data_IF_459261822075
#
_entry.id   IF_459261822075
#
_cell.length_a   1.000
_cell.length_b   1.000
_cell.length_c   1.000
_cell.angle_alpha   90.00
_cell.angle_beta   90.00
_cell.angle_gamma   90.00
#
_symmetry.space_group_name_H-M   'P 1'
#
loop_
_entity.id
_entity.type
_entity.pdbx_description
1 polymer ?
#
# COMPACT_ATOMS: atom_id res chain seq x y z
N UNK A 1 37.56 -12.52 7.00
CA UNK A 1 37.13 -11.56 5.88
C UNK A 1 35.61 -11.07 6.14
N UNK A 2 35.50 -9.94 6.22
CA UNK A 2 34.19 -9.32 6.41
C UNK A 2 33.58 -9.04 5.31
N UNK A 3 32.09 -9.74 4.84
CA UNK A 3 31.52 -9.97 3.61
C UNK A 3 30.76 -8.25 4.00
N UNK A 4 31.28 -7.25 2.97
CA UNK A 4 31.07 -6.00 2.99
C UNK A 4 29.70 -6.24 2.47
N UNK A 5 28.66 -5.80 3.77
CA UNK A 5 26.53 -5.50 3.51
C UNK A 5 26.48 -4.72 2.10
N UNK A 6 25.93 -5.50 1.20
CA UNK A 6 25.38 -4.58 0.23
C UNK A 6 24.57 -3.73 0.63
N UNK A 7 24.31 -3.05 1.48
CA UNK A 7 23.00 -1.89 1.79
C UNK A 7 23.18 -0.35 1.03
N UNK A 8 22.00 -0.85 -0.17
CA UNK A 8 21.82 0.18 -0.92
C UNK A 8 22.64 1.56 -0.07
N UNK A 9 22.89 2.73 -0.51
CA UNK A 9 23.35 3.56 -0.37
C UNK A 9 22.70 4.90 0.97
N UNK A 10 21.23 4.62 0.41
CA UNK A 10 20.09 5.31 1.22
C UNK A 10 19.47 4.79 2.63
N UNK A 11 20.51 3.45 2.96
CA UNK A 11 20.31 2.93 4.59
C UNK A 11 21.66 2.79 5.16
N UNK A 12 22.68 3.99 4.41
CA UNK A 12 24.19 4.16 5.28
C UNK A 12 23.24 4.74 6.55
N UNK A 13 23.30 4.12 7.98
CA UNK A 13 23.50 5.10 9.04
C UNK A 13 21.89 3.99 9.54
N UNK A 14 21.22 3.57 9.14
CA UNK A 14 20.58 1.92 9.75
C UNK A 14 21.07 0.82 10.39
N UNK A 15 21.84 0.99 11.53
CA UNK A 15 21.87 -0.16 12.31
C UNK A 15 21.33 -0.62 13.16
N UNK A 16 21.47 -1.63 13.22
CA UNK A 16 20.99 -2.44 14.69
C UNK A 16 20.76 -1.92 16.08
N UNK A 17 19.74 -1.70 16.94
CA UNK A 17 19.85 -1.15 17.98
C UNK A 17 21.23 -1.85 19.24
N UNK A 18 22.05 -1.03 19.38
CA UNK A 18 22.93 -2.53 20.15
C UNK A 18 22.56 -2.91 21.68
N UNK A 19 21.67 -2.52 21.96
CA UNK A 19 20.73 -2.97 23.19
C UNK A 19 19.27 -3.73 23.21
N UNK A 20 19.42 -4.03 21.62
CA UNK A 20 18.18 -4.94 21.49
C UNK A 20 18.66 -6.19 21.32
N UNK A 21 18.26 -7.11 22.62
CA UNK A 21 18.83 -8.73 22.92
C UNK A 21 17.69 -10.14 22.16
N UNK A 22 16.59 -9.07 21.12
CA UNK A 22 15.36 -10.08 20.75
C UNK A 22 15.75 -9.84 19.43
N UNK A 23 15.34 -11.51 18.84
CA UNK A 23 14.99 -11.06 17.84
C UNK A 23 13.29 -11.86 17.34
N UNK A 24 13.31 -11.64 16.01
CA UNK A 24 11.65 -12.63 15.51
C UNK A 24 12.47 -13.55 14.79
N UNK A 25 12.10 -14.47 14.61
CA UNK A 25 12.23 -15.99 13.49
C UNK A 25 10.77 -15.69 13.00
N UNK A 26 11.30 -15.55 11.85
CA UNK A 26 9.81 -15.35 10.41
C UNK A 26 10.10 -16.62 9.36
N UNK A 27 9.23 -16.57 9.40
CA UNK A 27 9.08 -17.77 7.95
C UNK A 27 10.17 -17.54 6.98
N UNK A 28 10.67 -17.49 6.47
CA UNK A 28 11.94 -17.10 4.85
C UNK A 28 10.66 -17.82 3.97
N UNK A 29 10.26 -16.81 3.27
CA UNK A 29 9.74 -16.12 1.57
C UNK A 29 10.73 -16.15 0.71
N UNK A 30 11.56 -16.40 0.42
CA UNK A 30 12.75 -16.16 -0.03
C UNK A 30 12.68 -16.97 -1.30
N UNK A 31 12.21 -16.83 -2.49
CA UNK A 31 12.42 -18.14 -3.82
C UNK A 31 13.64 -19.14 -3.63
N UNK A 32 13.10 -19.96 -3.83
CA UNK A 32 14.52 -20.89 -4.60
C UNK A 32 14.82 -20.81 -5.58
N UNK A 33 15.92 -20.11 -6.32
CA UNK A 33 16.63 -20.27 -7.41
C UNK A 33 16.44 -21.36 -8.65
N UNK A 34 15.65 -20.10 -9.49
CA UNK A 34 15.10 -20.67 -11.04
C UNK A 34 13.84 -21.43 -10.76
N UNK A 35 13.22 -22.02 -9.76
CA UNK A 35 12.11 -22.70 -9.42
C UNK A 35 10.90 -22.35 -8.66
N UNK A 36 10.97 -21.14 -8.33
CA UNK A 36 9.79 -20.48 -7.74
C UNK A 36 10.26 -19.02 -7.97
N UNK A 37 8.88 -18.60 -7.99
CA UNK A 37 8.85 -17.05 -8.09
C UNK A 37 8.42 -15.82 -6.88
N UNK A 38 8.59 -15.15 -6.62
CA UNK A 38 8.23 -14.16 -5.33
C UNK A 38 7.22 -12.87 -5.98
N UNK A 39 6.60 -12.64 -5.91
CA UNK A 39 5.62 -11.22 -6.19
C UNK A 39 5.90 -10.50 -5.09
N UNK A 40 6.30 -9.49 -4.29
CA UNK A 40 5.80 -8.18 -3.52
C UNK A 40 5.26 -7.39 -3.80
N UNK A 41 4.01 -6.79 -3.44
CA UNK A 41 3.28 -5.60 -3.65
C UNK A 41 2.85 -4.84 -1.61
N UNK A 42 3.10 -3.65 -2.04
CA UNK A 42 2.11 -2.94 -1.27
C UNK A 42 0.84 -2.97 -1.38
N UNK A 43 -0.48 -3.76 -1.07
CA UNK A 43 -1.74 -3.39 -1.17
C UNK A 43 -2.04 -1.81 -1.02
N UNK A 44 -1.58 -1.34 0.00
CA UNK A 44 -2.02 0.28 0.38
C UNK A 44 -3.85 0.30 0.66
N UNK A 45 -4.26 1.70 0.22
CA UNK A 45 -5.53 1.96 0.54
C UNK A 45 -6.73 1.53 0.10
N UNK A 46 -6.90 -0.07 0.00
CA UNK A 46 -7.97 -0.54 -0.56
C UNK A 46 -9.19 -0.25 -0.44
N UNK A 47 -9.34 0.77 0.35
CA UNK A 47 -11.04 1.58 0.42
C UNK A 47 -10.30 2.96 -0.36
N UNK A 48 -11.31 3.72 -0.47
CA UNK A 48 -11.04 5.33 -0.50
C UNK A 48 -11.29 6.17 0.44
N UNK A 49 -10.31 7.02 0.71
CA UNK A 49 -9.97 7.66 2.03
C UNK A 49 -11.65 8.38 2.33
N UNK A 50 -11.82 8.32 3.47
CA UNK A 50 -13.44 8.85 4.49
C UNK A 50 -13.02 10.22 3.57
N UNK A 51 -12.19 11.42 3.80
CA UNK A 51 -11.65 12.33 3.96
C UNK A 51 -11.58 12.46 2.26
N UNK A 52 -12.03 12.24 1.36
CA UNK A 52 -11.67 12.12 -0.13
C UNK A 52 -13.21 12.85 -0.47
N UNK A 53 -12.90 14.34 -1.44
CA UNK A 53 -14.01 15.16 -1.73
C UNK A 53 -14.91 14.27 -2.33
N UNK A 54 -16.52 14.55 -2.55
CA UNK A 54 -17.81 13.71 -3.20
C UNK A 54 -17.11 14.00 -4.69
N UNK A 55 -17.17 13.11 -5.81
CA UNK A 55 -16.32 12.80 -7.00
C UNK A 55 -15.45 13.23 -7.60
N UNK A 56 -14.59 12.62 -6.33
CA UNK A 56 -13.03 12.07 -7.01
C UNK A 56 -12.65 11.49 -7.79
N UNK A 57 -12.13 11.78 -8.72
CA UNK A 57 -11.10 10.86 -9.88
C UNK A 57 -10.04 10.25 -9.85
N UNK A 58 -9.62 10.35 -8.52
CA UNK A 58 -8.39 9.35 -8.32
C UNK A 58 -8.67 8.99 -6.69
N UNK A 59 -8.23 7.73 -6.09
CA UNK A 59 -8.38 7.07 -5.16
C UNK A 59 -6.90 7.90 -3.96
N UNK A 60 -6.85 7.82 -3.11
CA UNK A 60 -6.17 8.62 -2.12
C UNK A 60 -4.62 7.95 -2.81
N UNK A 61 -4.04 6.59 -2.81
CA UNK A 61 -2.95 6.52 -3.37
C UNK A 61 -2.41 6.65 -4.45
N UNK A 62 -3.56 7.13 -5.39
CA UNK A 62 -3.01 7.74 -7.24
C UNK A 62 -3.46 8.88 -6.81
N UNK A 63 -3.84 9.92 -5.93
CA UNK A 63 -3.86 11.47 -5.73
C UNK A 63 -2.33 10.94 -5.21
N UNK A 64 -1.78 10.58 -4.24
CA UNK A 64 -0.41 10.85 -3.80
C UNK A 64 0.30 10.51 -4.38
N UNK A 65 0.37 9.44 -5.54
CA UNK A 65 1.10 9.30 -6.83
C UNK A 65 1.25 10.43 -7.49
N UNK A 66 0.39 11.23 -7.81
CA UNK A 66 0.20 12.35 -8.59
C UNK A 66 0.84 13.45 -7.99
N UNK A 67 0.55 13.76 -6.28
CA UNK A 67 1.32 14.90 -6.12
C UNK A 67 2.93 14.80 -5.96
N UNK A 68 2.97 13.87 -5.76
CA UNK A 68 4.63 13.09 -5.85
C UNK A 68 5.19 13.58 -6.99
N UNK A 69 4.53 12.40 -8.42
CA UNK A 69 5.10 12.67 -9.84
C UNK A 69 5.57 14.39 -10.23
N UNK A 70 4.66 15.15 -9.94
CA UNK A 70 4.68 16.32 -9.75
C UNK A 70 5.42 17.37 -9.00
N UNK A 71 6.08 17.00 -8.22
CA UNK A 71 6.92 17.07 -7.07
C UNK A 71 8.56 16.24 -7.82
N UNK A 72 8.42 16.19 -8.98
CA UNK A 72 9.60 15.32 -9.53
C UNK A 72 10.09 13.91 -8.28
N UNK A 73 8.99 13.25 -7.46
CA UNK A 73 9.46 12.44 -6.54
C UNK A 73 9.00 11.06 -7.37
N UNK A 74 9.50 9.72 -7.34
CA UNK A 74 9.00 8.94 -7.56
C UNK A 74 9.56 7.56 -6.65
N UNK A 75 8.36 6.61 -5.87
CA UNK A 75 9.30 5.53 -5.43
C UNK A 75 8.81 4.16 -6.36
N UNK A 76 9.16 3.10 -5.29
CA UNK A 76 9.03 2.20 -6.46
C UNK A 76 7.94 1.47 -6.52
N UNK A 77 6.92 1.98 -5.49
CA UNK A 77 5.38 1.67 -5.81
C UNK A 77 4.77 2.43 -6.28
N UNK A 78 5.43 3.45 -6.80
CA UNK A 78 4.86 4.49 -7.86
C UNK A 78 5.51 3.98 -9.10
N UNK A 79 5.82 3.21 -9.15
CA UNK A 79 6.25 2.66 -10.72
C UNK A 79 5.75 1.54 -10.73
N UNK A 80 5.01 0.74 -10.09
CA UNK A 80 4.21 -0.06 -10.15
C UNK A 80 3.09 0.18 -11.00
N UNK A 81 2.58 1.55 -11.41
CA UNK A 81 0.93 2.05 -11.52
C UNK A 81 0.14 1.51 -11.35
N UNK A 82 -0.37 0.62 -9.72
CA UNK A 82 -1.02 0.09 -9.78
C UNK A 82 -2.09 1.01 -8.86
N UNK A 83 -3.04 0.75 -8.85
CA UNK A 83 -4.49 1.59 -8.70
C UNK A 83 -5.36 0.25 -7.41
N UNK A 84 -4.69 0.48 -6.04
CA UNK A 84 -5.50 -0.31 -4.91
C UNK A 84 -7.14 -0.86 -5.54
N UNK A 85 -7.85 0.15 -5.53
CA UNK A 85 -9.24 -0.19 -5.96
C UNK A 85 -9.38 -0.77 -7.68
N UNK A 86 -8.65 -0.99 -8.23
CA UNK A 86 -8.50 -1.63 -9.41
C UNK A 86 -8.70 -3.28 -8.88
N UNK A 87 -7.29 -3.40 -7.83
CA UNK A 87 -6.60 -4.77 -7.40
C UNK A 87 -8.04 -5.32 -6.78
N UNK A 88 -8.83 -4.73 -6.01
CA UNK A 88 -10.14 -5.02 -5.40
C UNK A 88 -11.09 -4.99 -6.22
N UNK A 89 -11.31 -4.36 -7.38
CA UNK A 89 -12.68 -4.45 -8.00
C UNK A 89 -13.48 -5.53 -8.09
N UNK A 90 -14.72 -5.34 -7.96
CA UNK A 90 -15.75 -6.48 -8.14
C UNK A 90 -15.57 -7.10 -9.57
N UNK A 91 -15.43 -6.28 -10.93
CA UNK A 91 -15.35 -6.57 -11.93
C UNK A 91 -13.64 -7.34 -12.03
N UNK A 92 -13.85 -8.47 -12.79
CA UNK A 92 -12.65 -9.31 -12.59
C UNK A 92 -11.38 -8.48 -13.94
N UNK A 93 -11.99 -7.85 -14.79
CA UNK A 93 -11.02 -7.44 -15.95
C UNK A 93 -10.21 -6.64 -15.55
N UNK A 94 -10.99 -5.66 -14.43
CA UNK A 94 -9.98 -4.84 -13.76
C UNK A 94 -9.00 -5.61 -12.83
N UNK A 95 -9.22 -6.67 -12.61
CA UNK A 95 -7.88 -6.81 -11.28
C UNK A 95 -7.54 -7.70 -11.85
N UNK A 96 -7.17 -8.10 -13.19
CA UNK A 96 -6.48 -8.72 -14.56
C UNK A 96 -5.53 -8.07 -14.89
N UNK A 97 -6.27 -6.55 -15.83
CA UNK A 97 -5.75 -5.25 -15.75
C UNK A 97 -4.75 -4.69 -14.96
N UNK A 98 -5.10 -4.80 -13.81
CA UNK A 98 -4.64 -3.94 -12.63
C UNK A 98 -3.08 -5.10 -12.39
N UNK A 99 -3.56 -6.24 -12.04
CA UNK A 99 -2.12 -7.40 -11.75
C UNK A 99 -0.98 -7.91 -12.78
N UNK A 100 -1.70 -7.53 -13.79
CA UNK A 100 -0.60 -7.15 -15.41
C UNK A 100 0.41 -6.45 -15.16
N UNK A 101 0.39 -5.18 -14.14
CA UNK A 101 1.14 -4.44 -14.36
C UNK A 101 2.39 -4.64 -12.74
N UNK A 102 1.85 -5.60 -12.33
CA UNK A 102 2.50 -5.90 -11.25
C UNK A 102 3.57 -6.85 -11.29
N UNK A 103 3.40 -7.77 -12.62
CA UNK A 103 3.88 -9.25 -13.03
C UNK A 103 3.91 -9.44 -14.12
N UNK A 104 4.48 -10.48 -15.14
CA UNK A 104 4.24 -10.79 -16.41
C UNK A 104 3.84 -12.56 -16.05
N UNK A 105 4.12 -12.65 -14.71
CA UNK A 105 3.62 -14.22 -14.50
C UNK A 105 2.14 -14.25 -14.60
N UNK A 106 1.50 -15.15 -15.57
CA UNK A 106 -0.04 -15.18 -15.79
C UNK A 106 -1.02 -15.87 -14.63
N UNK A 107 0.18 -17.16 -13.91
CA UNK A 107 -0.59 -17.79 -12.94
C UNK A 107 -0.78 -16.94 -11.31
N UNK A 108 0.20 -15.99 -11.49
CA UNK A 108 0.35 -14.95 -10.12
C UNK A 108 -0.90 -13.90 -10.66
N UNK A 109 -0.53 -13.54 -11.71
CA UNK A 109 -1.91 -12.48 -12.66
C UNK A 109 -3.86 -13.25 -11.87
N UNK A 110 -3.55 -14.28 -12.14
CA UNK A 110 -4.67 -15.22 -12.38
C UNK A 110 -5.19 -15.48 -10.63
N UNK A 111 -3.92 -15.69 -10.21
CA UNK A 111 -4.16 -16.14 -8.15
C UNK A 111 -4.53 -14.46 -7.55
N UNK A 112 -4.05 -13.27 -8.23
CA UNK A 112 -4.35 -11.72 -7.66
C UNK A 112 -5.70 -11.55 -7.92
N UNK A 113 -6.02 -12.06 -9.29
CA UNK A 113 -7.52 -11.67 -9.77
C UNK A 113 -8.51 -12.26 -8.98
N UNK A 114 -8.03 -13.49 -8.36
CA UNK A 114 -9.10 -14.74 -7.79
C UNK A 114 -8.65 -15.18 -6.26
N UNK A 115 -7.95 -16.12 -6.41
CA UNK A 115 -7.90 -16.65 -4.84
C UNK A 115 -7.21 -15.78 -4.09
N UNK A 116 -6.96 -14.63 -4.16
CA UNK A 116 -5.97 -13.70 -3.38
C UNK A 116 -7.25 -12.75 -2.82
N UNK A 117 -8.47 -12.70 -3.37
CA UNK A 117 -9.19 -11.84 -3.01
C UNK A 117 -9.96 -11.96 -1.81
N UNK A 118 -10.31 -12.70 -1.19
CA UNK A 118 -10.38 -13.27 0.01
C UNK A 118 -9.90 -13.03 1.19
N UNK A 119 -8.34 -13.04 1.24
CA UNK A 119 -7.37 -12.21 1.58
C UNK A 119 -7.47 -10.38 1.87
N UNK A 120 -7.20 -10.01 0.66
CA UNK A 120 -7.28 -8.58 0.27
C UNK A 120 -8.89 -7.81 0.56
N UNK A 121 -9.85 -8.34 0.66
CA UNK A 121 -11.34 -7.74 0.65
C UNK A 121 -11.18 -8.09 2.65
N UNK A 122 -11.05 -8.97 3.46
CA UNK A 122 -10.41 -8.64 4.49
C UNK A 122 -9.48 -7.77 5.10
N UNK A 123 -8.86 -7.46 4.30
CA UNK A 123 -7.91 -6.25 4.66
C UNK A 123 -8.35 -5.14 4.73
N UNK A 124 -9.37 -4.95 3.30
CA UNK A 124 -9.79 -3.82 3.05
C UNK A 124 -10.74 -3.52 4.46
N UNK A 125 -11.43 -4.61 4.49
CA UNK A 125 -12.71 -4.39 5.87
C UNK A 125 -12.51 -3.84 6.69
N UNK A 126 -11.30 -4.46 7.53
CA UNK A 126 -9.94 -4.20 8.07
C UNK A 126 -9.73 -2.84 8.46
N UNK A 127 -8.95 -2.44 7.32
CA UNK A 127 -8.68 -1.02 7.01
C UNK A 127 -9.46 0.10 7.02
N UNK A 128 -11.06 -0.32 7.34
CA UNK A 128 -12.40 0.66 6.87
C UNK A 128 -12.69 0.64 8.67
N UNK A 129 -13.01 -0.86 8.95
CA UNK A 129 -13.74 -1.04 10.35
C UNK A 129 -12.59 0.35 11.38
N UNK A 130 -11.15 -0.24 11.40
CA UNK A 130 -10.92 0.57 12.14
C UNK A 130 -9.87 2.17 11.22
N UNK A 131 -10.83 2.84 10.76
CA UNK A 131 -10.42 4.02 10.03
C UNK A 131 -11.99 4.56 9.57
N UNK A 132 -12.93 4.69 10.28
CA UNK A 132 -14.45 4.77 9.91
C UNK A 132 -14.32 6.55 9.06
N UNK A 133 -13.68 7.52 10.01
CA UNK A 133 -13.74 8.72 9.90
C UNK A 133 -12.55 9.72 8.80
N UNK A 134 -11.74 8.49 8.51
CA UNK A 134 -10.36 9.15 7.96
C UNK A 134 -9.35 10.04 9.28
N UNK A 135 -8.00 10.63 8.56
CA UNK A 135 -7.39 11.45 10.17
C UNK A 135 -7.63 12.72 9.80
N UNK A 136 -8.64 13.34 9.40
CA UNK A 136 -9.48 14.29 9.52
C UNK A 136 -10.56 14.29 10.11
N UNK A 137 -10.97 12.95 11.04
CA UNK A 137 -12.53 13.11 11.60
C UNK A 137 -12.45 13.70 12.65
N UNK A 138 -13.56 14.02 13.04
CA UNK A 138 -13.88 15.43 14.19
C UNK A 138 -13.70 14.54 15.08
N UNK A 139 -13.80 13.25 16.03
CA UNK A 139 -13.49 12.05 16.79
C UNK A 139 -11.72 12.02 17.25
N UNK A 140 -10.87 13.14 16.20
CA UNK A 140 -9.54 12.99 16.35
C UNK A 140 -9.11 14.51 16.84
N UNK A 141 -9.75 15.42 17.04
CA UNK A 141 -10.00 16.87 17.48
C UNK A 141 -10.07 16.76 18.95
N UNK A 142 -10.34 15.69 19.95
CA UNK A 142 -11.30 15.79 21.05
C UNK A 142 -9.65 15.23 22.01
N UNK A 143 -8.40 14.85 21.54
CA UNK A 143 -7.79 13.42 22.37
C UNK A 143 -8.00 12.64 22.53
N UNK A 144 -8.91 12.13 21.82
CA UNK A 144 -9.35 10.53 22.20
C UNK A 144 -8.49 9.75 21.86
N UNK A 145 -7.76 9.11 22.67
CA UNK A 145 -6.46 8.15 22.63
C UNK A 145 -6.76 6.68 21.84
N UNK A 146 -7.95 6.36 21.70
CA UNK A 146 -8.55 5.01 21.24
C UNK A 146 -8.47 5.19 20.00
N UNK A 147 -9.06 6.12 19.77
CA UNK A 147 -9.48 6.73 17.90
C UNK A 147 -8.01 6.77 17.29
N UNK A 148 -7.06 7.73 17.75
CA UNK A 148 -6.21 8.10 17.20
C UNK A 148 -5.18 6.49 17.16
N UNK A 149 -5.28 5.48 17.98
CA UNK A 149 -4.55 4.35 18.29
C UNK A 149 -5.27 3.29 17.01
N UNK A 150 -6.63 3.62 16.70
CA UNK A 150 -7.28 2.88 15.85
C UNK A 150 -7.12 3.13 14.76
N UNK A 151 -7.01 4.39 14.11
CA UNK A 151 -6.36 4.70 12.89
C UNK A 151 -4.73 4.22 12.57
N UNK A 152 -3.81 4.08 13.79
CA UNK A 152 -2.14 3.77 13.60
C UNK A 152 -2.84 2.47 12.98
N UNK A 153 -3.39 1.32 13.82
CA UNK A 153 -3.49 0.13 13.20
C UNK A 153 -4.52 0.25 11.76
N UNK A 154 -4.98 0.97 11.21
CA UNK A 154 -5.62 1.24 10.24
C UNK A 154 -4.04 1.44 8.72
N UNK A 155 -3.50 1.96 9.42
CA UNK A 155 -2.42 2.79 8.86
C UNK A 155 -1.19 1.68 8.64
N UNK A 156 -0.96 0.83 10.08
CA UNK A 156 -0.30 -0.30 9.95
C UNK A 156 -0.56 -1.12 8.58
N UNK A 157 -2.05 -1.72 8.73
CA UNK A 157 -3.10 -2.37 7.49
C UNK A 157 -2.71 -1.36 6.03
N UNK A 158 -2.19 -0.60 5.79
CA UNK A 158 -2.17 0.04 4.72
C UNK A 158 -0.96 0.07 4.14
N UNK A 159 0.19 0.39 5.18
CA UNK A 159 1.69 -0.01 4.82
C UNK A 159 2.34 -1.62 4.51
N UNK A 160 1.51 -2.62 4.85
CA UNK A 160 2.04 -3.54 4.90
C UNK A 160 2.63 -4.00 3.76
N UNK A 161 3.02 -5.69 3.55
CA UNK A 161 3.36 -5.90 2.18
C UNK A 161 2.91 -7.18 2.29
N UNK A 162 2.32 -7.29 0.95
CA UNK A 162 1.88 -8.78 0.49
C UNK A 162 2.56 -9.67 -0.14
N UNK A 163 3.27 -11.07 0.28
CA UNK A 163 3.98 -11.88 -0.42
C UNK A 163 3.65 -12.64 -1.26
N UNK A 164 3.21 -12.94 -1.97
CA UNK A 164 2.92 -14.14 -3.05
C UNK A 164 4.56 -15.01 -3.58
N UNK A 165 4.52 -16.15 -3.08
CA UNK A 165 5.39 -17.12 -3.36
C UNK A 165 4.37 -18.50 -4.13
N UNK A 166 5.22 -17.95 -5.71
CA UNK A 166 4.90 -19.25 -6.32
C UNK A 166 5.17 -20.27 -6.20
N UNK A 167 5.36 -21.67 -5.76
CA UNK A 167 5.92 -22.51 -5.32
C UNK A 167 6.72 -23.16 -7.09
N UNK A 168 7.28 -24.21 -6.66
CA UNK A 168 8.09 -25.31 -7.65
C UNK A 168 7.03 -26.19 -8.27
N UNK A 169 5.82 -26.73 -7.35
CA UNK A 169 4.98 -27.50 -7.26
C UNK A 169 3.28 -27.04 -8.25
N UNK A 170 3.88 -25.25 -8.89
CA UNK A 170 2.65 -24.42 -8.75
C UNK A 170 1.74 -24.12 -7.73
N UNK A 171 1.86 -24.96 -6.44
CA UNK A 171 1.15 -24.41 -5.23
C UNK A 171 1.13 -22.62 -4.98
N UNK A 172 0.50 -21.40 -4.37
CA UNK A 172 0.75 -20.68 -4.07
C UNK A 172 1.10 -20.50 -2.19
N UNK A 173 1.86 -19.74 -1.78
CA UNK A 173 1.85 -19.49 -0.41
C UNK A 173 1.84 -17.84 -0.39
N UNK A 174 0.88 -17.28 0.25
CA UNK A 174 0.74 -15.76 0.85
C UNK A 174 0.51 -15.37 1.97
N UNK A 175 1.45 -14.20 2.09
CA UNK A 175 1.82 -14.04 3.57
C UNK A 175 1.72 -12.20 3.99
N UNK A 176 0.75 -11.80 4.63
CA UNK A 176 1.60 -10.61 5.18
C UNK A 176 2.71 -9.93 6.04
N UNK A 177 3.27 -9.27 5.75
CA UNK A 177 4.59 -8.77 6.62
C UNK A 177 4.55 -7.09 6.32
N UNK A 178 5.62 -6.85 7.79
CA UNK A 178 5.45 -5.15 7.58
C UNK A 178 4.51 -4.57 8.75
N UNK A 179 3.97 -5.03 9.69
CA UNK A 179 2.86 -5.15 10.35
C UNK A 179 2.95 -4.49 11.56
N UNK A 180 4.75 -3.88 11.46
CA UNK A 180 5.02 -3.18 12.78
C UNK A 180 3.48 -1.74 13.03
N UNK A 181 3.41 -2.23 14.39
CA UNK A 181 2.61 -0.40 14.70
C UNK A 181 2.78 0.50 14.41
N UNK A 182 1.97 1.42 13.52
CA UNK A 182 2.41 2.73 13.70
C UNK A 182 2.17 3.52 15.10
N UNK A 183 3.02 4.46 15.34
CA UNK A 183 3.25 5.27 16.18
C UNK A 183 2.56 6.74 16.47
N UNK A 184 1.75 7.08 16.91
CA UNK A 184 1.33 8.32 16.80
C UNK A 184 1.44 9.65 16.76
N UNK A 185 3.07 9.86 17.04
CA UNK A 185 4.06 11.09 16.61
C UNK A 185 3.79 11.13 14.84
N UNK A 186 3.22 10.14 14.21
CA UNK A 186 2.99 10.46 13.17
C UNK A 186 1.67 10.81 12.48
N UNK A 187 1.08 11.12 13.34
CA UNK A 187 -0.89 11.41 12.63
C UNK A 187 -0.59 12.88 12.63
N UNK A 188 0.34 13.94 12.97
CA UNK A 188 0.31 15.08 12.59
C UNK A 188 0.79 15.41 10.86
N UNK A 189 1.71 14.39 10.54
CA UNK A 189 2.12 13.98 9.07
C UNK A 189 0.90 13.07 7.71
N UNK A 190 0.26 12.53 8.76
CA UNK A 190 -0.94 12.33 7.71
C UNK A 190 -2.12 12.93 7.58
N UNK A 191 -2.37 13.96 8.56
CA UNK A 191 -3.53 15.08 8.26
C UNK A 191 -2.72 15.96 7.55
N UNK A 192 -1.72 16.40 7.31
CA UNK A 192 -0.82 17.39 6.55
C UNK A 192 -0.58 16.75 4.97
N UNK A 193 -0.75 15.62 4.85
CA UNK A 193 -0.67 14.84 4.03
C UNK A 193 -2.19 14.65 3.30
N UNK A 194 -3.10 14.68 3.90
CA UNK A 194 -4.77 14.16 3.45
C UNK A 194 -5.12 15.63 3.00
N UNK A 195 -4.34 16.88 4.04
CA UNK A 195 -4.88 18.07 3.82
C UNK A 195 -4.68 18.52 2.24
N UNK A 196 -3.53 18.40 2.34
CA UNK A 196 -2.75 18.55 1.05
C UNK A 196 -3.13 18.18 -0.23
N UNK A 197 -3.40 17.05 -0.29
CA UNK A 197 -4.54 15.66 -1.38
C UNK A 197 -5.33 16.38 -1.66
N UNK A 198 -6.42 17.17 -0.58
CA UNK A 198 -7.51 17.79 -1.07
C UNK A 198 -7.88 19.18 -1.60
N UNK A 199 -7.05 20.15 -0.38
CA UNK A 199 -6.79 21.80 -0.64
C UNK A 199 -5.88 22.15 -2.44
N UNK A 200 -5.39 20.92 -2.72
CA UNK A 200 -3.92 21.12 -3.87
C UNK A 200 -5.20 20.75 -5.13
N UNK A 201 -6.24 19.63 -4.95
CA UNK A 201 -6.92 19.37 -5.74
C UNK A 201 -6.59 18.26 -5.90
N UNK A 202 -5.64 17.04 -5.70
CA UNK A 202 -5.09 16.21 -6.23
C UNK A 202 -6.29 15.11 -6.27
N UNK A 203 -6.93 14.80 -5.57
CA UNK A 203 -8.06 14.15 -5.87
C UNK A 203 -9.07 14.06 -7.04
N UNK A 204 -9.53 15.78 -7.20
CA UNK A 204 -9.84 15.93 -8.82
C UNK A 204 -8.52 15.59 -9.74
N UNK A 205 -9.14 15.45 -10.79
CA UNK A 205 -8.27 15.41 -12.36
C UNK A 205 -7.99 16.66 -12.61
N UNK A 206 -6.78 17.82 -11.92
CA UNK A 206 -6.73 18.84 -12.60
C UNK A 206 -6.97 18.70 -14.13
N UNK A 207 -7.97 19.25 -15.01
CA UNK A 207 -7.30 19.08 -16.77
C UNK A 207 -6.00 20.01 -17.33
N UNK A 208 -5.41 20.68 -16.09
CA UNK A 208 -4.31 21.63 -16.22
C UNK A 208 -2.62 21.09 -15.64
N UNK A 209 -2.68 20.15 -14.97
CA UNK A 209 -1.24 19.61 -14.34
C UNK A 209 -0.92 18.37 -14.73
N UNK A 210 -1.02 17.47 -14.93
CA UNK A 210 -0.45 16.12 -15.35
C UNK A 210 -1.29 14.99 -16.01
N UNK A 211 -1.25 14.67 -17.25
CA UNK A 211 -1.24 13.98 -18.43
C UNK A 211 -2.62 13.50 -17.77
N UNK A 212 -3.76 12.88 -18.54
CA UNK A 212 -5.24 11.99 -18.25
C UNK A 212 -4.84 11.01 -17.60
N UNK A 213 -5.96 10.61 -16.13
CA UNK A 213 -5.59 9.49 -14.96
C UNK A 213 -5.78 8.40 -15.81
N UNK A 214 -5.13 7.67 -16.27
CA UNK A 214 -5.56 6.18 -16.72
C UNK A 214 -5.23 5.14 -15.85
N UNK A 215 -5.10 5.54 -14.41
CA UNK A 215 -4.62 4.22 -13.78
C UNK A 215 -5.75 4.27 -12.77
N UNK A 216 -6.16 5.07 -12.22
CA UNK A 216 -7.07 5.31 -11.34
C UNK A 216 -8.30 4.52 -11.49
N UNK A 217 -9.02 3.58 -10.76
CA UNK A 217 -10.32 2.95 -11.43
C UNK A 217 -11.16 3.85 -11.48
N UNK A 218 -11.03 5.36 -10.38
CA UNK A 218 -12.37 5.97 -10.37
C UNK A 218 -12.41 7.49 -11.77
N UNK A 219 -11.28 7.32 -12.22
CA UNK A 219 -10.99 8.05 -13.30
C UNK A 219 -11.87 7.29 -14.77
N UNK A 220 -12.69 6.47 -14.72
CA UNK A 220 -13.30 5.83 -15.59
C UNK A 220 -15.18 6.15 -15.59
#
# INVERSE_FOLDING_TARGET
VLESSSHASRRQGHALPLEEFNGLLITDMSPKKGEELLLELKPKWLSQSPNAPSGSRRCRTCALRAQRAASGKRTATDAQENCPLALISPDRDHRIACASKLTKDDAIITYLADEAQPVLLALRDRQVELDVEGCLGDNRNDGCRDGDLLLCKAMTLRDCTFFILKKADGTFEAKFADLDLKRLDKIPRWREVETALIEEGWYADPRSRVADESVCLLAR
#
